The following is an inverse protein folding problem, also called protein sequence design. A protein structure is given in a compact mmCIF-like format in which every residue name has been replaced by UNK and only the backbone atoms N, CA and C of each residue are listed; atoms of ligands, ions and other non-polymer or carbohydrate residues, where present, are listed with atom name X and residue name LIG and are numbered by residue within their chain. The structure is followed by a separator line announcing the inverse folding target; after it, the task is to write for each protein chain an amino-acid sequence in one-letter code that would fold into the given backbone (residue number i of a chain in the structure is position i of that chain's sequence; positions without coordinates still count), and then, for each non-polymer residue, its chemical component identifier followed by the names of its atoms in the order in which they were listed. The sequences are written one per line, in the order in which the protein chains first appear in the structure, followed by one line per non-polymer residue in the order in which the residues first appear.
data_IF_403577616663
#
_entry.id   IF_403577616663
#
_cell.length_a   1.000
_cell.length_b   1.000
_cell.length_c   1.000
_cell.angle_alpha   90.00
_cell.angle_beta   90.00
_cell.angle_gamma   90.00
#
_symmetry.space_group_name_H-M   'P 1'
#
loop_
_entity.id
_entity.type
_entity.pdbx_description
1 polymer ?
#
# COMPACT_ATOMS: atom_id res chain seq x y z
N UNK A 1 -0.49 10.30 5.34
CA UNK A 1 0.40 10.79 4.25
C UNK A 1 -0.61 9.86 3.19
N UNK A 2 -0.54 10.80 2.28
CA UNK A 2 -0.99 10.29 0.89
C UNK A 2 0.10 11.21 -0.54
N UNK A 3 0.40 10.31 -0.68
CA UNK A 3 1.60 10.18 -1.78
C UNK A 3 0.73 10.31 -3.22
N UNK A 4 1.28 11.29 -3.91
CA UNK A 4 1.06 10.80 -5.47
C UNK A 4 2.23 10.91 -6.70
N UNK A 5 2.63 9.55 -7.10
CA UNK A 5 3.62 9.74 -8.22
C UNK A 5 3.47 9.65 -9.53
N UNK A 6 3.94 10.31 -10.51
CA UNK A 6 3.63 10.19 -12.19
C UNK A 6 4.79 9.16 -12.83
N UNK A 7 4.55 8.50 -13.16
CA UNK A 7 5.68 7.52 -13.33
C UNK A 7 5.63 7.18 -14.93
N UNK A 8 6.99 7.26 -15.68
CA UNK A 8 6.67 7.44 -17.51
C UNK A 8 7.12 5.87 -17.51
N UNK A 9 6.68 4.94 -18.37
CA UNK A 9 7.35 3.60 -18.38
C UNK A 9 8.21 3.32 -19.85
N UNK A 10 8.68 2.75 -19.97
CA UNK A 10 9.59 2.28 -20.97
C UNK A 10 9.13 1.91 -22.02
N UNK A 11 8.25 1.81 -21.99
CA UNK A 11 7.03 1.06 -23.39
C UNK A 11 5.35 1.48 -23.13
N UNK A 12 4.46 1.15 -23.97
CA UNK A 12 3.73 1.02 -23.73
C UNK A 12 2.74 0.04 -23.17
N UNK A 13 1.57 -0.33 -22.44
CA UNK A 13 1.40 -1.39 -21.21
C UNK A 13 -0.22 -1.17 -21.79
N UNK A 14 -0.70 -2.45 -21.12
CA UNK A 14 -2.10 -2.75 -20.63
C UNK A 14 -2.29 -2.60 -18.93
N UNK A 15 -3.09 -1.39 -18.83
CA UNK A 15 -3.17 -1.07 -17.25
C UNK A 15 -4.00 -2.24 -16.68
N UNK A 16 -4.73 -2.83 -17.34
CA UNK A 16 -5.09 -4.01 -16.18
C UNK A 16 -3.96 -5.40 -16.25
N UNK A 17 -3.25 -5.81 -17.08
CA UNK A 17 -1.98 -6.56 -16.57
C UNK A 17 -0.97 -5.14 -15.50
N UNK A 18 -0.89 -4.54 -16.21
CA UNK A 18 0.28 -3.79 -14.55
C UNK A 18 -1.27 -4.00 -13.05
N UNK A 19 -2.14 -3.46 -13.20
CA UNK A 19 -2.91 -3.97 -11.97
C UNK A 19 -2.98 -5.36 -12.03
N UNK A 20 -2.89 -6.31 -12.57
CA UNK A 20 -2.62 -7.84 -12.09
C UNK A 20 -1.37 -8.11 -11.34
N UNK A 21 -0.35 -7.43 -12.50
CA UNK A 21 0.75 -8.23 -11.97
C UNK A 21 1.59 -7.25 -10.57
N UNK A 22 0.62 -6.11 -10.29
CA UNK A 22 1.19 -5.66 -9.02
C UNK A 22 0.17 -6.19 -8.03
N UNK A 23 -1.27 -6.88 -8.26
CA UNK A 23 -1.85 -7.59 -7.14
C UNK A 23 -1.27 -8.59 -7.09
N UNK A 24 -0.67 -9.61 -7.83
CA UNK A 24 -0.29 -10.63 -7.46
C UNK A 24 1.04 -10.42 -7.18
N UNK A 25 2.11 -9.60 -7.19
CA UNK A 25 3.16 -9.36 -6.57
C UNK A 25 2.82 -9.42 -5.24
N UNK A 26 2.20 -8.93 -4.66
CA UNK A 26 1.60 -8.22 -3.00
C UNK A 26 1.09 -9.08 -2.80
N UNK A 27 0.74 -9.86 -3.52
CA UNK A 27 -0.94 -11.44 -2.56
C UNK A 27 -0.58 -11.64 -1.41
N UNK A 28 0.88 -12.12 -0.88
CA UNK A 28 1.22 -12.54 0.19
C UNK A 28 1.27 -11.24 1.20
N UNK A 29 1.28 -9.94 1.20
CA UNK A 29 1.61 -9.10 2.04
C UNK A 29 0.23 -8.27 2.94
N UNK A 30 0.50 -9.08 4.13
CA UNK A 30 -1.21 -8.15 4.72
C UNK A 30 -1.32 -6.98 4.90
N UNK A 31 -0.19 -6.00 4.47
CA UNK A 31 -0.75 -4.48 4.55
C UNK A 31 -0.61 -3.74 3.88
N UNK A 32 -0.52 -4.48 2.14
CA UNK A 32 -1.06 -3.88 1.00
C UNK A 32 -1.99 -3.87 0.32
N UNK A 33 -2.65 -2.87 0.00
CA UNK A 33 -4.44 -3.30 -0.11
C UNK A 33 -3.96 -2.37 -1.77
N UNK A 34 -4.75 -3.35 -2.88
CA UNK A 34 -4.74 -2.72 -4.18
C UNK A 34 -6.07 -1.57 -3.69
N UNK A 35 -6.43 -0.71 -4.20
CA UNK A 35 -7.74 -0.06 -4.08
C UNK A 35 -7.83 0.69 -5.49
N UNK A 36 -9.28 1.00 -6.14
CA UNK A 36 -9.68 2.14 -6.91
C UNK A 36 -9.56 3.12 -6.76
N UNK A 37 -9.30 3.72 -5.58
CA UNK A 37 -9.11 5.35 -5.15
C UNK A 37 -8.29 4.85 -3.83
N UNK A 38 -7.81 5.68 -3.78
CA UNK A 38 -7.19 5.74 -1.92
C UNK A 38 -7.80 6.88 -1.03
N UNK A 39 -7.37 6.90 -0.24
CA UNK A 39 -8.24 7.82 0.82
C UNK A 39 -7.59 7.51 2.02
N UNK A 40 -7.06 9.20 2.65
CA UNK A 40 -6.47 8.90 4.25
C UNK A 40 -7.47 8.04 5.54
N UNK A 41 -8.79 8.28 5.24
CA UNK A 41 -9.58 7.59 6.15
C UNK A 41 -9.64 6.39 6.21
N UNK A 42 -9.78 5.43 4.89
CA UNK A 42 -9.54 3.86 5.71
C UNK A 42 -7.97 3.65 6.03
N UNK A 43 -6.81 4.44 5.87
CA UNK A 43 -5.77 3.71 6.42
C UNK A 43 -5.50 4.55 7.94
N UNK A 44 -5.88 5.50 8.14
CA UNK A 44 -6.04 6.21 9.82
C UNK A 44 -6.05 5.53 10.73
N UNK A 45 -5.07 5.22 11.78
CA UNK A 45 -5.20 4.44 12.78
C UNK A 45 -4.97 2.91 12.16
N UNK A 46 -4.80 2.89 11.50
CA UNK A 46 -4.38 0.87 10.98
C UNK A 46 -3.02 1.13 10.16
N UNK A 47 -2.16 -0.04 10.12
CA UNK A 47 -0.99 -0.93 9.20
C UNK A 47 -1.16 -0.80 8.35
N UNK A 48 -2.19 -0.64 7.50
CA UNK A 48 -2.57 -0.39 6.04
C UNK A 48 -1.50 0.33 5.19
N UNK A 49 -1.49 0.05 3.96
CA UNK A 49 -1.20 0.83 3.03
C UNK A 49 -1.99 0.82 1.62
N UNK A 50 -2.43 1.92 1.21
CA UNK A 50 -3.96 1.41 0.45
C UNK A 50 -3.23 2.21 -1.28
N UNK A 51 -2.62 1.27 -2.17
CA UNK A 51 -2.09 1.93 -3.11
C UNK A 51 -3.56 1.76 -4.39
N UNK A 52 -3.34 3.17 -5.95
CA UNK A 52 -3.89 2.97 -6.64
C UNK A 52 -3.08 3.33 -8.15
N UNK A 53 -3.69 2.76 -9.09
CA UNK A 53 -2.69 3.09 -9.85
C UNK A 53 -3.63 3.10 -11.16
N UNK A 54 -3.43 4.63 -11.57
CA UNK A 54 -3.88 4.92 -13.06
C UNK A 54 -3.52 5.53 -13.73
N UNK A 55 -4.05 5.54 -15.57
CA UNK A 55 -3.49 5.41 -16.39
C UNK A 55 -3.87 7.03 -17.08
N UNK A 56 -2.38 7.46 -17.29
CA UNK A 56 -2.60 9.24 -17.68
C UNK A 56 -2.53 9.55 -18.77
N UNK A 57 -1.69 8.41 -19.99
CA UNK A 57 -1.34 8.35 -21.38
C UNK A 57 -0.53 6.43 -21.41
N UNK A 58 -0.31 6.76 -22.73
CA UNK A 58 -0.10 5.31 -23.44
C UNK A 58 1.29 4.98 -22.72
N UNK A 59 2.29 6.18 -21.91
CA UNK A 59 3.43 4.92 -21.47
C UNK A 59 3.73 5.61 -19.77
N UNK A 60 2.30 6.64 -19.48
CA UNK A 60 2.29 7.87 -18.17
C UNK A 60 1.61 6.81 -17.35
N UNK A 61 1.84 6.30 -15.91
CA UNK A 61 0.64 6.11 -14.94
C UNK A 61 0.93 6.96 -13.80
N UNK A 62 -0.20 7.36 -12.87
CA UNK A 62 -0.18 7.94 -11.83
C UNK A 62 -0.29 6.97 -10.46
N UNK A 63 0.68 6.93 -10.03
CA UNK A 63 0.47 5.82 -8.77
C UNK A 63 0.00 6.60 -7.55
N UNK A 64 -1.03 6.46 -6.25
CA UNK A 64 -1.16 7.04 -5.27
C UNK A 64 -1.06 6.11 -4.55
N UNK A 65 -0.95 6.35 -2.97
CA UNK A 65 -0.52 5.35 -1.83
C UNK A 65 -1.17 6.24 -0.79
N UNK A 66 -1.81 6.08 0.07
CA UNK A 66 -2.22 6.57 1.90
C UNK A 66 -1.83 5.20 2.94
N UNK A 67 -1.10 6.02 3.87
CA UNK A 67 -1.08 5.26 5.12
C UNK A 67 -0.94 5.90 6.45
N UNK A 68 -1.20 5.73 7.04
CA UNK A 68 -1.04 6.28 8.80
C UNK A 68 0.47 6.85 9.11
N UNK A 69 0.84 7.56 9.12
CA UNK A 69 2.18 8.37 9.16
C UNK A 69 2.63 7.78 10.92
N UNK A 70 2.28 7.68 11.79
CA UNK A 70 2.34 6.76 13.37
C UNK A 70 2.29 5.43 13.29
N UNK A 71 1.55 4.85 11.99
CA UNK A 71 1.38 3.58 12.51
C UNK A 71 2.37 2.97 10.95
N UNK A 72 2.02 2.38 9.96
CA UNK A 72 2.50 2.06 8.54
C UNK A 72 4.18 2.75 8.53
N UNK A 73 3.63 4.27 8.54
CA UNK A 73 5.24 4.98 8.49
C UNK A 73 6.31 5.00 9.70
N UNK A 74 5.48 4.58 10.62
CA UNK A 74 6.67 4.41 12.38
C UNK A 74 6.16 3.27 13.08
N UNK A 75 5.49 3.03 13.80
CA UNK A 75 5.47 2.43 15.03
C UNK A 75 5.18 1.13 13.96
N UNK A 76 3.98 0.71 13.55
CA UNK A 76 3.22 -0.41 12.64
C UNK A 76 4.84 -1.01 11.84
N UNK A 77 5.60 -0.33 11.53
CA UNK A 77 6.97 -0.98 10.55
C UNK A 77 7.44 -1.14 11.39
N UNK A 78 7.96 -0.64 12.56
CA UNK A 78 9.25 -1.14 13.59
C UNK A 78 8.53 -2.77 14.25
N UNK A 79 7.19 -2.33 14.56
CA UNK A 79 7.05 -3.96 14.97
C UNK A 79 7.07 -4.96 13.69
N UNK A 80 6.75 -4.70 12.38
CA UNK A 80 6.99 -5.91 11.37
C UNK A 80 8.35 -5.93 11.15
N UNK A 81 8.82 -4.86 11.64
CA UNK A 81 10.74 -5.50 11.90
C UNK A 81 10.87 -6.35 12.63
N UNK A 82 10.16 -6.58 14.07
CA UNK A 82 10.62 -7.07 14.75
C UNK A 82 10.05 -8.19 14.78
N UNK A 83 9.51 -8.10 14.44
CA UNK A 83 8.16 -10.02 13.98
C UNK A 83 9.34 -10.52 13.35
N UNK A 84 9.57 -10.00 11.85
CA UNK A 84 10.50 -10.64 10.90
C UNK A 84 12.35 -10.73 11.93
N UNK A 85 12.35 -10.28 12.44
CA UNK A 85 14.22 -10.39 13.48
C UNK A 85 13.58 -11.54 14.27
N UNK A 86 12.22 -12.01 14.59
CA UNK A 86 12.27 -13.06 15.66
C UNK A 86 11.40 -14.48 15.09
N UNK A 87 11.32 -14.04 14.00
CA UNK A 87 10.59 -15.35 13.21
C UNK A 87 9.09 -15.32 13.89
N UNK A 88 8.21 -14.81 14.23
CA UNK A 88 7.20 -14.15 14.63
C UNK A 88 6.04 -14.39 13.07
N UNK A 89 4.69 -14.30 13.31
CA UNK A 89 4.21 -13.81 12.13
C UNK A 89 4.00 -12.42 11.82
N UNK A 90 4.03 -12.04 10.59
CA UNK A 90 4.60 -10.66 9.96
C UNK A 90 3.87 -9.65 10.53
N UNK A 91 2.51 -10.21 11.15
CA UNK A 91 1.18 -8.97 11.18
C UNK A 91 0.79 -9.26 12.89
N UNK A 92 1.38 -10.10 13.32
CA UNK A 92 1.82 -10.08 15.04
C UNK A 92 1.74 -9.09 15.49
N UNK A 93 0.59 -8.53 16.38
CA UNK A 93 0.21 -7.41 17.52
C UNK A 93 -0.44 -6.68 16.66
N UNK A 94 -0.19 -6.33 14.70
CA UNK A 94 -0.93 -5.04 14.35
C UNK A 94 -1.73 -5.32 13.53
N UNK A 95 -1.64 -6.76 12.98
CA UNK A 95 -3.08 -7.11 11.97
C UNK A 95 -4.74 -6.75 12.11
N UNK A 96 -4.69 -7.15 13.38
CA UNK A 96 -6.40 -6.95 13.71
C UNK A 96 -6.24 -5.50 13.86
N UNK A 97 -5.83 -4.33 13.26
CA UNK A 97 -6.26 -2.97 13.82
C UNK A 97 -6.51 -1.97 12.98
N UNK A 98 -8.06 -1.95 12.95
CA UNK A 98 -8.93 -1.20 11.91
C UNK A 98 -8.89 0.27 11.91
N UNK A 99 -9.09 0.93 10.34
CA UNK A 99 -8.80 2.25 10.51
C UNK A 99 -10.30 2.98 11.16
N UNK A 100 -9.80 4.23 11.89
CA UNK A 100 -10.98 4.69 12.37
C UNK A 100 -10.22 6.66 12.54
N UNK A 101 -11.46 7.19 12.90
CA UNK A 101 -11.12 8.39 12.69
C UNK A 101 -11.10 8.97 13.85
N UNK A 102 -10.36 10.23 14.19
CA UNK A 102 -10.29 11.26 15.23
C UNK A 102 -11.16 12.42 14.65
#
# INVERSE_FOLDING_TARGET
IFLTAELTLKSDFSLEELKDKFQNTFSNESFIRYQKNVNLVNTSGSNYCDISIHQNSNKKIIVQASLDNLMKGASGNAIECFNLMHNLPYNEGVGSLMPFYL
#
